data_IF_749613205325
#
_entry.id   IF_749613205325
#
_cell.length_a   1.000
_cell.length_b   1.000
_cell.length_c   1.000
_cell.angle_alpha   90.00
_cell.angle_beta   90.00
_cell.angle_gamma   90.00
#
_symmetry.space_group_name_H-M   'P 1'
#
loop_
_entity.id
_entity.type
_entity.pdbx_description
1 polymer ?
#
# COMPACT_ATOMS: atom_id res chain seq x y z
N UNK A 1 -0.08 13.92 1.34
CA UNK A 1 0.07 15.16 0.75
C UNK A 1 0.88 15.06 -0.61
N UNK A 2 0.49 14.82 -1.57
CA UNK A 2 0.76 14.54 -2.89
C UNK A 2 1.37 15.71 -3.37
N UNK A 3 2.59 16.18 -3.81
CA UNK A 3 3.63 17.68 -4.78
C UNK A 3 2.52 17.49 -6.22
N UNK A 4 2.70 18.56 -6.82
CA UNK A 4 2.19 18.79 -8.24
C UNK A 4 3.05 17.75 -9.01
N UNK A 5 2.39 17.21 -9.74
CA UNK A 5 2.58 16.61 -10.63
C UNK A 5 2.91 15.20 -10.90
N UNK A 6 2.69 14.48 -9.49
CA UNK A 6 3.09 13.19 -8.71
C UNK A 6 1.73 12.46 -9.50
N UNK A 7 1.79 11.08 -9.24
CA UNK A 7 0.63 10.15 -9.78
C UNK A 7 0.47 9.71 -8.20
N UNK A 8 -1.51 10.13 -7.54
CA UNK A 8 -1.98 9.37 -6.65
C UNK A 8 -1.55 8.04 -6.42
N UNK A 9 -1.30 6.90 -7.40
CA UNK A 9 -0.95 5.89 -7.40
C UNK A 9 0.58 5.42 -6.47
N UNK A 10 1.48 6.47 -6.48
CA UNK A 10 3.24 6.10 -5.81
C UNK A 10 2.91 5.59 -4.60
N UNK A 11 2.58 6.46 -3.87
CA UNK A 11 2.53 5.62 -2.56
C UNK A 11 1.91 4.31 -2.21
N UNK A 12 0.63 3.72 -2.73
CA UNK A 12 0.53 2.28 -3.21
C UNK A 12 1.56 1.76 -4.04
N UNK A 13 1.87 2.27 -4.86
CA UNK A 13 3.09 1.19 -5.62
C UNK A 13 4.58 1.31 -4.91
N UNK A 14 4.86 2.02 -3.80
CA UNK A 14 6.02 1.98 -2.74
C UNK A 14 5.64 0.93 -1.89
N UNK A 15 4.23 0.44 -1.59
CA UNK A 15 3.50 -0.30 -0.63
C UNK A 15 3.75 -1.64 -1.43
N UNK A 16 3.35 -1.94 -2.65
CA UNK A 16 3.44 -3.27 -3.42
C UNK A 16 4.98 -3.75 -3.78
N UNK A 17 6.17 -2.37 -3.49
CA UNK A 17 7.63 -2.60 -3.75
C UNK A 17 8.09 -3.39 -2.60
N UNK A 18 7.83 -2.58 -1.40
CA UNK A 18 8.01 -2.83 -0.52
C UNK A 18 7.38 -4.55 0.29
N UNK A 19 6.25 -4.84 -0.06
CA UNK A 19 5.75 -5.69 0.11
C UNK A 19 6.18 -7.50 -0.79
N UNK A 20 5.78 -6.83 -2.09
CA UNK A 20 6.05 -8.08 -3.07
C UNK A 20 7.66 -8.18 -3.41
N UNK A 21 8.30 -7.14 -3.40
CA UNK A 21 10.13 -6.71 -3.89
C UNK A 21 10.23 -6.48 -5.09
N UNK A 22 9.05 -6.52 -6.01
CA UNK A 22 8.98 -5.96 -7.29
C UNK A 22 8.17 -5.71 -8.09
N UNK A 23 7.61 -4.95 -8.83
CA UNK A 23 6.40 -4.33 -9.38
C UNK A 23 5.43 -5.29 -10.00
N UNK A 24 5.88 -6.56 -10.22
CA UNK A 24 4.61 -7.65 -10.37
C UNK A 24 5.49 -9.24 -9.89
N UNK A 25 4.77 -10.10 -9.73
CA UNK A 25 4.83 -11.24 -9.38
C UNK A 25 4.02 -12.29 -9.58
N UNK A 26 4.46 -13.81 -9.60
CA UNK A 26 3.07 -14.85 -10.05
C UNK A 26 2.72 -14.82 -8.53
N UNK A 27 1.36 -15.02 -8.83
CA UNK A 27 0.60 -15.88 -7.22
C UNK A 27 1.42 -17.29 -6.37
N UNK A 28 1.41 -17.23 -5.45
CA UNK A 28 0.72 -16.27 -4.16
C UNK A 28 1.77 -15.34 -4.33
N UNK A 29 0.79 -14.18 -3.02
CA UNK A 29 2.02 -13.28 -3.08
C UNK A 29 3.44 -13.43 -1.84
N UNK A 30 4.19 -12.89 -1.89
CA UNK A 30 5.72 -13.39 -1.43
C UNK A 30 5.98 -13.27 -0.24
N UNK A 31 4.73 -12.04 0.38
CA UNK A 31 5.26 -11.44 1.70
C UNK A 31 3.55 -11.57 2.44
N UNK A 32 2.51 -10.85 1.89
CA UNK A 32 0.94 -11.16 2.25
C UNK A 32 0.66 -10.43 1.09
N UNK A 33 -0.81 -11.06 0.30
CA UNK A 33 -2.11 -10.43 -0.37
C UNK A 33 -2.38 -8.74 0.13
N UNK A 34 -2.33 -8.09 -0.80
CA UNK A 34 -2.92 -6.87 -0.50
C UNK A 34 -3.15 -6.13 -1.45
N UNK A 35 -4.33 -5.02 -1.36
CA UNK A 35 -4.99 -4.57 -2.36
C UNK A 35 -4.77 -2.82 -1.37
N UNK A 36 -4.30 -1.79 -2.26
CA UNK A 36 -4.29 -0.24 -2.07
C UNK A 36 -5.43 0.65 -2.86
N UNK A 37 -6.18 1.04 -2.07
CA UNK A 37 -7.36 1.76 -2.60
C UNK A 37 -6.54 3.39 -2.38
N UNK A 38 -6.69 4.41 -3.39
CA UNK A 38 -6.85 5.48 -2.90
C UNK A 38 -7.67 6.55 -3.22
N UNK A 39 -7.94 7.89 -2.21
CA UNK A 39 -8.86 8.65 -2.63
C UNK A 39 -8.10 9.71 -3.24
N UNK A 40 -8.53 10.71 -3.74
CA UNK A 40 -7.95 11.84 -3.63
C UNK A 40 -8.91 13.17 -3.70
N UNK A 41 -8.49 14.75 -2.79
CA UNK A 41 -9.04 15.38 -2.52
C UNK A 41 -8.20 16.63 -2.43
N UNK A 42 -8.44 17.14 -3.54
CA UNK A 42 -7.12 18.44 -3.82
C UNK A 42 -5.88 17.87 -3.86
N UNK A 43 -5.04 18.39 -2.74
CA UNK A 43 -3.14 17.70 -2.65
C UNK A 43 -3.33 16.34 -1.89
N UNK A 44 -4.11 16.01 -1.31
CA UNK A 44 -4.82 15.10 -0.19
C UNK A 44 -4.77 13.86 -0.83
N UNK A 45 -3.88 12.70 -0.52
CA UNK A 45 -4.13 11.31 -1.08
C UNK A 45 -4.49 10.41 0.27
N UNK A 46 -5.91 10.16 0.73
CA UNK A 46 -6.07 8.57 1.42
C UNK A 46 -5.97 7.47 0.96
N UNK A 47 -5.41 6.46 1.35
CA UNK A 47 -4.87 5.60 1.46
C UNK A 47 -5.78 4.63 2.26
N UNK A 48 -6.45 3.34 1.79
CA UNK A 48 -6.97 2.17 2.47
C UNK A 48 -6.27 0.77 2.09
N UNK A 49 -5.54 0.57 2.98
CA UNK A 49 -4.62 -0.89 2.81
C UNK A 49 -4.70 -2.00 2.92
N UNK A 50 -5.61 -2.73 2.91
CA UNK A 50 -6.34 -4.03 3.27
C UNK A 50 -5.23 -5.18 2.59
N UNK A 51 -4.96 -6.03 3.80
CA UNK A 51 -3.99 -6.98 3.29
C UNK A 51 -4.01 -8.51 4.43
N UNK A 52 -3.85 -9.35 3.66
CA UNK A 52 -4.20 -10.84 4.60
C UNK A 52 -3.01 -11.06 4.62
N UNK A 53 -2.00 -11.29 6.33
CA UNK A 53 -1.04 -11.78 6.58
C UNK A 53 -1.11 -12.86 7.66
N UNK A 54 0.06 -13.81 7.91
CA UNK A 54 -0.02 -14.64 8.89
C UNK A 54 0.11 -13.87 10.56
N UNK A 55 -0.36 -14.65 11.38
CA UNK A 55 -0.61 -13.49 12.62
C UNK A 55 1.20 -13.49 13.43
N UNK A 56 1.92 -14.04 12.76
CA UNK A 56 3.72 -13.66 13.20
C UNK A 56 4.12 -12.93 11.93
N UNK A 57 3.81 -12.91 10.95
CA UNK A 57 4.18 -11.32 9.93
C UNK A 57 3.94 -10.32 9.84
N UNK A 58 2.02 -10.12 10.84
CA UNK A 58 1.67 -8.99 10.48
C UNK A 58 2.62 -7.58 11.27
N UNK A 59 2.96 -7.84 12.25
CA UNK A 59 3.80 -6.68 12.46
C UNK A 59 4.50 -5.88 11.47
N UNK A 60 5.62 -7.60 10.92
CA UNK A 60 6.26 -7.04 9.76
C UNK A 60 5.93 -6.50 8.70
N UNK A 61 4.65 -6.87 8.25
CA UNK A 61 4.20 -5.99 7.12
C UNK A 61 3.70 -4.68 7.29
N UNK A 62 2.72 -4.38 8.24
CA UNK A 62 2.81 -3.10 9.29
C UNK A 62 3.95 -2.20 8.78
N UNK A 63 4.99 -2.70 9.55
CA UNK A 63 6.11 -1.84 9.29
C UNK A 63 6.86 -1.60 7.97
N UNK A 64 6.60 -2.06 7.28
CA UNK A 64 7.23 -2.17 6.07
C UNK A 64 6.26 -1.40 5.63
N UNK A 65 4.88 -1.25 5.24
CA UNK A 65 3.96 -0.18 4.96
C UNK A 65 4.23 1.23 5.10
N UNK A 66 4.48 1.38 6.65
CA UNK A 66 4.90 2.70 7.45
C UNK A 66 6.24 2.94 7.35
N UNK A 67 7.29 2.09 6.75
CA UNK A 67 8.61 2.70 6.58
C UNK A 67 8.60 3.36 4.65
N UNK A 68 7.95 2.42 3.98
CA UNK A 68 7.64 2.92 2.20
C UNK A 68 6.52 3.99 2.29
N UNK A 69 5.65 4.22 3.41
CA UNK A 69 4.78 5.49 2.96
C UNK A 69 5.76 7.03 3.50
N UNK A 70 6.90 6.25 4.57
CA UNK A 70 7.97 7.67 5.42
C UNK A 70 9.02 7.88 4.51
N UNK A 71 9.42 7.34 3.31
CA UNK A 71 10.23 7.24 2.49
C UNK A 71 9.99 8.92 1.77
N UNK A 72 8.22 8.69 1.36
CA UNK A 72 8.40 10.26 0.97
C UNK A 72 8.30 10.03 -0.55
N UNK A 73 9.24 9.30 -1.39
CA UNK A 73 9.28 9.29 -2.74
C UNK A 73 9.16 7.88 -3.23
N UNK A 74 8.97 8.00 -4.38
CA UNK A 74 8.99 6.10 -5.11
C UNK A 74 9.50 7.04 -7.03
N UNK A 75 10.51 6.66 -7.38
CA UNK A 75 10.80 6.16 -8.58
C UNK A 75 9.29 5.44 -8.93
N UNK A 76 9.75 5.89 -10.57
CA UNK A 76 8.38 4.99 -11.11
C UNK A 76 9.26 4.17 -12.15
N UNK A 77 8.57 3.10 -13.09
CA UNK A 77 9.48 2.06 -13.94
C UNK A 77 9.36 3.43 -15.23
N UNK A 78 9.18 4.55 -15.27
CA UNK A 78 9.13 5.79 -16.11
C UNK A 78 10.20 6.32 -16.03
N UNK A 79 11.27 6.17 -14.92
CA UNK A 79 12.27 6.51 -13.99
C UNK A 79 11.76 7.98 -13.14
N UNK A 80 10.53 8.22 -13.58
CA UNK A 80 9.59 9.64 -12.69
C UNK A 80 9.82 9.18 -11.23
N UNK A 81 10.48 10.67 -10.44
CA UNK A 81 10.50 10.52 -8.99
C UNK A 81 8.62 11.24 -9.00
N UNK A 82 7.84 10.62 -7.88
CA UNK A 82 6.73 11.19 -7.50
C UNK A 82 7.09 11.18 -6.04
N UNK A 83 6.67 12.51 -5.31
CA UNK A 83 6.84 12.79 -3.97
C UNK A 83 5.88 13.42 -3.25
N UNK A 84 6.15 13.01 -1.96
CA UNK A 84 4.51 12.96 -1.16
C UNK A 84 5.42 13.86 0.16
N UNK A 85 4.37 13.58 1.17
CA UNK A 85 4.46 13.76 2.59
C UNK A 85 3.27 13.07 3.34
N UNK A 86 3.95 12.43 4.30
CA UNK A 86 3.00 11.76 5.16
C UNK A 86 2.64 12.25 5.99
N UNK A 87 1.44 12.47 6.40
CA UNK A 87 0.47 13.17 7.31
C UNK A 87 0.22 12.24 8.53
N UNK A 88 -0.46 11.29 8.42
CA UNK A 88 -0.85 10.35 9.41
C UNK A 88 -0.68 8.77 8.95
N UNK A 89 -0.48 8.08 9.60
CA UNK A 89 -1.00 6.39 9.37
C UNK A 89 -1.03 5.90 10.63
N UNK A 90 -2.27 5.18 10.57
CA UNK A 90 -2.70 4.21 11.84
C UNK A 90 -3.60 2.73 11.13
N UNK A 91 -3.70 1.86 12.28
CA UNK A 91 -4.15 0.93 11.92
C UNK A 91 -5.97 0.90 11.99
N UNK A 92 -6.43 0.46 10.97
CA UNK A 92 -7.68 0.61 10.78
C UNK A 92 -8.87 -0.51 11.12
N UNK A 93 -9.77 -1.13 11.84
CA UNK A 93 -10.94 -1.37 12.00
C UNK A 93 -10.99 -1.70 10.54
N UNK A 94 -11.22 -3.26 10.05
CA UNK A 94 -12.06 -3.59 8.95
C UNK A 94 -13.63 -3.08 8.77
N UNK A 95 -13.87 -2.47 7.45
CA UNK A 95 -15.28 -1.87 7.74
C UNK A 95 -16.01 -3.51 6.89
N UNK A 96 -17.46 -3.10 6.92
CA UNK A 96 -18.55 -4.35 6.45
C UNK A 96 -18.09 -4.48 5.29
N UNK A 97 -17.84 -3.23 4.39
CA UNK A 97 -18.06 -2.93 2.99
C UNK A 97 -16.65 -3.78 2.56
N UNK A 98 -16.07 -4.01 3.03
CA UNK A 98 -14.63 -4.93 2.91
C UNK A 98 -14.47 -6.25 3.11
N UNK A 99 -15.72 -6.95 3.44
CA UNK A 99 -15.30 -8.23 3.87
C UNK A 99 -15.13 -9.61 3.16
N UNK A 100 -15.61 -9.10 1.92
CA UNK A 100 -15.79 -10.04 0.46
C UNK A 100 -13.97 -9.68 0.14
N UNK A 101 -13.63 -8.35 0.14
CA UNK A 101 -12.59 -8.02 -0.40
C UNK A 101 -11.48 -8.92 0.58
N UNK A 102 -11.68 -8.63 1.74
CA UNK A 102 -10.72 -9.63 2.85
C UNK A 102 -10.79 -11.16 2.20
N UNK A 103 -11.86 -11.23 2.42
CA UNK A 103 -12.10 -12.77 2.26
C UNK A 103 -11.12 -13.23 0.79
N UNK A 104 -10.78 -12.72 -0.67
CA UNK A 104 -10.42 -12.84 -1.52
C UNK A 104 -9.10 -12.79 -1.17
N UNK A 105 -8.51 -11.77 -0.43
CA UNK A 105 -7.13 -11.52 -0.12
C UNK A 105 -6.60 -13.12 1.00
N UNK A 106 -7.70 -13.50 1.79
CA UNK A 106 -7.02 -14.40 2.75
C UNK A 106 -7.01 -15.81 1.39
N UNK A 107 -8.07 -16.13 0.77
CA UNK A 107 -8.13 -17.37 -0.40
C UNK A 107 -6.91 -17.21 -1.31
N UNK A 108 -6.07 -16.12 -1.45
CA UNK A 108 -4.53 -15.95 -2.24
C UNK A 108 -3.73 -16.11 -0.97
N UNK A 109 -3.67 -15.94 0.05
CA UNK A 109 -2.49 -16.28 1.38
C UNK A 109 -1.86 -17.63 1.14
#
# INVERSE_FOLDING_TARGET
MLRPGGSPNAAGAAITLALCGSWDHPPPCPLAPHHTANHVAGEDVTLRILFAADTADEPRVRRLIGEALAAEELTGPDGRVTRWRLKSAAAGRLRTSEHDHAADLIAHH
#
